data_IF_549753903115
#
_entry.id   IF_549753903115
#
_cell.length_a   1.000
_cell.length_b   1.000
_cell.length_c   1.000
_cell.angle_alpha   90.00
_cell.angle_beta   90.00
_cell.angle_gamma   90.00
#
_symmetry.space_group_name_H-M   'P 1'
#
loop_
_entity.id
_entity.type
_entity.pdbx_description
1 polymer ?
#
# COMPACT_ATOMS: atom_id res chain seq x y z
N UNK A 1 -36.76 50.81 1.52
CA UNK A 1 -36.04 51.57 2.92
C UNK A 1 -34.78 51.02 3.19
N UNK A 2 -34.10 51.70 3.20
CA UNK A 2 -33.35 52.59 4.61
C UNK A 2 -32.64 51.20 5.92
N UNK A 3 -31.49 51.21 5.89
CA UNK A 3 -31.01 52.63 7.03
C UNK A 3 -29.63 51.98 7.80
N UNK A 4 -28.28 52.42 8.30
CA UNK A 4 -27.73 53.20 7.98
C UNK A 4 -26.32 52.91 8.44
N UNK A 5 -25.38 53.47 8.20
CA UNK A 5 -24.76 54.86 8.19
C UNK A 5 -24.17 54.64 9.69
N UNK A 6 -23.06 54.80 10.11
CA UNK A 6 -22.05 56.11 10.32
C UNK A 6 -20.86 56.34 11.05
N UNK A 7 -19.77 56.63 9.98
CA UNK A 7 -18.60 57.40 9.81
C UNK A 7 -17.54 56.84 11.25
N UNK A 8 -16.24 57.95 11.65
CA UNK A 8 -15.76 59.05 10.84
C UNK A 8 -14.38 58.73 10.60
N UNK A 9 -13.69 59.14 9.78
CA UNK A 9 -12.95 60.32 9.49
C UNK A 9 -11.69 60.51 10.08
N UNK A 10 -10.15 60.73 9.35
CA UNK A 10 -10.47 61.96 8.37
C UNK A 10 -9.20 61.91 7.35
N UNK A 11 -9.41 62.00 6.15
CA UNK A 11 -8.62 63.23 5.22
C UNK A 11 -8.42 64.13 5.38
N UNK A 12 -7.61 65.48 4.51
CA UNK A 12 -6.40 65.04 3.85
C UNK A 12 -5.90 66.02 3.84
N UNK A 13 -4.27 66.24 3.19
CA UNK A 13 -4.68 67.26 1.66
C UNK A 13 -3.12 67.26 1.47
N UNK A 14 -2.84 66.93 0.11
CA UNK A 14 -1.70 67.59 -0.98
C UNK A 14 -1.84 69.05 -0.75
N UNK A 15 -0.51 69.80 -0.68
CA UNK A 15 -0.24 70.92 -1.55
C UNK A 15 0.73 71.35 -1.65
N UNK A 16 1.71 71.02 -2.54
CA UNK A 16 2.50 72.11 -3.86
C UNK A 16 3.02 73.15 -3.51
N UNK A 17 3.53 74.29 -3.15
CA UNK A 17 3.91 75.23 -3.27
C UNK A 17 5.91 75.31 -3.30
N UNK A 18 6.20 75.56 -4.72
CA UNK A 18 7.64 76.09 -4.53
C UNK A 18 7.81 77.81 -4.29
N UNK A 19 8.64 78.50 -3.92
CA UNK A 19 9.23 79.34 -3.22
C UNK A 19 10.98 79.72 -3.04
N UNK A 20 11.29 80.20 -3.73
CA UNK A 20 13.07 80.83 -3.66
C UNK A 20 13.70 82.00 -2.66
N UNK A 21 14.36 81.85 -3.06
CA UNK A 21 15.16 82.74 -1.85
C UNK A 21 16.96 82.63 -1.18
N UNK A 22 17.64 83.47 -1.70
CA UNK A 22 18.80 83.19 -1.93
C UNK A 22 19.52 84.57 -0.80
N UNK A 23 20.50 83.61 0.17
CA UNK A 23 21.67 84.38 0.54
C UNK A 23 22.92 83.54 1.57
N UNK A 24 23.74 83.66 1.78
CA UNK A 24 25.38 83.36 1.98
C UNK A 24 25.11 82.85 3.48
N UNK A 25 26.30 81.80 3.18
CA UNK A 25 27.43 81.37 4.70
C UNK A 25 28.17 80.19 4.01
N UNK A 26 29.33 80.35 4.04
CA UNK A 26 30.27 79.27 3.49
C UNK A 26 30.77 78.86 4.85
N UNK A 27 31.53 77.54 5.35
CA UNK A 27 31.60 76.36 4.67
C UNK A 27 31.73 75.61 5.52
N UNK A 28 31.14 74.66 5.71
CA UNK A 28 30.87 72.82 6.03
C UNK A 28 31.48 71.82 5.57
N UNK A 29 32.99 71.82 5.04
CA UNK A 29 33.17 70.30 4.58
C UNK A 29 32.71 69.63 5.58
N UNK A 30 31.34 68.62 4.96
CA UNK A 30 31.38 66.70 4.89
C UNK A 30 31.34 66.28 3.97
N UNK A 31 32.37 65.70 3.56
CA UNK A 31 32.28 65.01 2.54
C UNK A 31 31.34 63.65 2.33
N UNK A 32 29.58 63.34 2.24
CA UNK A 32 29.64 61.89 2.19
C UNK A 32 30.10 61.76 0.45
N UNK A 33 31.03 61.39 0.17
CA UNK A 33 31.37 60.48 -1.13
C UNK A 33 31.02 58.91 -1.07
N UNK A 34 31.07 58.89 0.09
CA UNK A 34 31.02 57.46 0.54
C UNK A 34 30.01 56.58 0.37
N UNK A 35 28.62 56.95 0.05
CA UNK A 35 27.85 55.75 0.20
C UNK A 35 27.61 54.91 -1.47
N UNK A 36 27.61 55.35 -2.65
CA UNK A 36 27.77 55.00 -3.78
C UNK A 36 28.76 53.51 -3.80
N UNK A 37 29.87 53.80 -3.81
CA UNK A 37 30.96 52.68 -3.56
C UNK A 37 31.26 51.59 -2.85
N UNK A 38 30.45 52.14 -1.36
CA UNK A 38 30.69 50.99 -0.47
C UNK A 38 29.40 49.61 -0.55
N UNK A 39 28.15 50.46 -0.87
CA UNK A 39 26.76 49.73 -1.55
C UNK A 39 26.87 48.89 -2.21
N UNK A 40 27.91 49.52 -4.01
CA UNK A 40 28.07 48.60 -5.03
C UNK A 40 29.77 47.37 -4.84
N UNK A 41 30.29 47.58 -3.80
CA UNK A 41 31.14 46.67 -3.20
C UNK A 41 30.65 45.40 -2.25
N UNK A 42 29.56 46.21 -1.31
CA UNK A 42 29.17 45.25 -0.71
C UNK A 42 28.15 44.20 -1.83
N UNK A 43 27.22 45.00 -2.05
CA UNK A 43 26.56 44.66 -3.63
C UNK A 43 26.77 43.07 -4.32
N UNK A 44 28.39 43.37 -4.71
CA UNK A 44 29.29 42.84 -5.54
C UNK A 44 29.37 41.29 -4.48
N UNK A 45 29.83 41.68 -3.58
CA UNK A 45 30.08 40.43 -2.36
C UNK A 45 28.65 39.62 -2.00
N UNK A 46 27.70 40.11 -1.79
CA UNK A 46 26.89 39.45 -1.92
C UNK A 46 26.33 38.80 -3.31
N UNK A 47 26.40 38.99 -4.07
CA UNK A 47 25.96 38.61 -5.41
C UNK A 47 27.35 37.57 -5.62
N UNK A 48 28.55 37.38 -5.00
CA UNK A 48 29.56 36.54 -5.54
C UNK A 48 28.98 35.39 -4.03
N UNK A 49 28.84 35.39 -3.03
CA UNK A 49 28.08 34.46 -1.96
C UNK A 49 27.07 34.14 -2.17
N UNK A 50 26.02 34.66 -2.71
CA UNK A 50 24.50 34.21 -2.50
C UNK A 50 24.44 33.12 -4.00
N UNK A 51 24.72 34.01 -4.88
CA UNK A 51 25.06 32.98 -6.40
C UNK A 51 25.23 31.49 -6.75
N UNK A 52 26.59 31.25 -5.56
CA UNK A 52 26.59 29.97 -5.92
C UNK A 52 26.09 29.14 -4.59
N UNK A 53 25.60 30.04 -3.74
CA UNK A 53 25.09 29.24 -3.00
C UNK A 53 23.44 29.10 -3.34
N UNK A 54 22.81 29.46 -3.95
CA UNK A 54 21.74 29.22 -4.59
C UNK A 54 21.77 28.56 -5.91
N UNK A 55 22.87 28.25 -6.12
CA UNK A 55 23.40 27.14 -7.56
C UNK A 55 23.47 25.83 -6.72
N UNK A 56 24.51 25.87 -5.57
CA UNK A 56 24.31 24.39 -4.73
C UNK A 56 23.32 23.75 -4.21
N UNK A 57 22.25 24.45 -3.83
CA UNK A 57 21.06 24.43 -2.90
C UNK A 57 20.59 23.90 -4.28
N UNK A 58 20.36 24.76 -5.58
CA UNK A 58 19.59 24.34 -6.67
C UNK A 58 19.68 23.17 -7.22
N UNK A 59 20.92 22.80 -7.19
CA UNK A 59 21.76 21.73 -7.88
C UNK A 59 21.52 20.60 -7.09
N UNK A 60 21.72 20.33 -5.93
CA UNK A 60 21.51 19.35 -4.96
C UNK A 60 19.97 19.33 -4.68
N UNK A 61 18.97 20.16 -4.70
CA UNK A 61 17.55 19.62 -4.80
C UNK A 61 17.23 19.49 -6.04
N UNK A 62 17.94 19.81 -7.39
CA UNK A 62 17.77 18.67 -8.37
C UNK A 62 17.87 17.08 -8.70
N UNK A 63 18.93 17.45 -8.11
CA UNK A 63 19.63 15.97 -7.82
C UNK A 63 18.86 14.94 -7.28
N UNK A 64 18.52 15.39 -5.68
CA UNK A 64 17.83 14.60 -5.08
C UNK A 64 16.13 14.57 -5.74
N UNK A 65 15.65 15.39 -6.25
CA UNK A 65 14.54 15.35 -7.09
C UNK A 65 14.43 14.02 -8.26
N UNK A 66 16.19 14.07 -9.03
CA UNK A 66 16.09 13.24 -9.77
C UNK A 66 16.70 11.53 -9.05
N UNK A 67 16.73 11.92 -7.96
CA UNK A 67 16.95 10.56 -7.32
C UNK A 67 15.92 9.93 -6.92
N UNK A 68 14.92 10.93 -6.40
CA UNK A 68 13.75 10.49 -5.54
C UNK A 68 12.34 10.35 -6.73
N UNK A 69 12.43 10.56 -7.85
CA UNK A 69 11.79 10.45 -9.57
C UNK A 69 12.41 9.12 -9.60
N UNK A 70 13.29 8.59 -9.87
CA UNK A 70 13.56 7.26 -9.98
C UNK A 70 13.30 6.29 -9.35
N UNK A 71 13.52 6.55 -7.92
CA UNK A 71 12.88 5.64 -7.09
C UNK A 71 11.48 5.43 -6.89
N UNK A 72 10.98 6.19 -7.09
CA UNK A 72 9.26 5.72 -7.15
C UNK A 72 8.78 5.75 -8.77
N UNK A 73 9.06 5.72 -9.61
CA UNK A 73 8.91 5.14 -11.09
C UNK A 73 9.15 4.02 -11.51
N UNK A 74 8.61 3.32 -12.09
CA UNK A 74 8.87 2.25 -12.80
C UNK A 74 10.08 2.19 -13.59
N UNK A 75 10.48 1.26 -13.79
CA UNK A 75 11.93 0.89 -14.61
C UNK A 75 11.28 0.66 -15.79
N UNK A 76 11.96 1.74 -17.31
CA UNK A 76 12.09 2.12 -18.46
C UNK A 76 12.30 0.88 -19.29
N UNK A 77 12.71 -0.07 -19.19
CA UNK A 77 12.85 -1.18 -19.69
C UNK A 77 11.38 -1.81 -20.50
N UNK A 78 11.80 -2.61 -21.51
CA UNK A 78 10.46 -3.42 -22.06
C UNK A 78 10.07 -3.90 -21.04
N UNK A 79 8.86 -4.54 -20.85
CA UNK A 79 8.28 -5.33 -20.30
C UNK A 79 8.40 -6.72 -20.37
N UNK A 80 8.86 -7.98 -19.62
CA UNK A 80 8.87 -9.14 -19.73
C UNK A 80 8.05 -9.91 -20.02
N UNK A 81 6.48 -9.28 -20.08
CA UNK A 81 5.13 -10.10 -19.73
C UNK A 81 4.71 -9.54 -20.99
N UNK A 82 3.86 -10.02 -21.56
CA UNK A 82 3.19 -10.07 -22.60
C UNK A 82 1.88 -8.79 -22.32
N UNK A 83 0.82 -7.41 -23.21
CA UNK A 83 0.42 -7.09 -22.68
C UNK A 83 -1.20 -7.99 -22.05
N UNK A 84 -2.08 -7.47 -21.06
CA UNK A 84 -3.29 -8.20 -20.66
C UNK A 84 -2.34 -9.84 -20.44
N UNK A 85 -1.59 -9.95 -19.73
CA UNK A 85 -1.19 -11.81 -19.73
C UNK A 85 -1.76 -12.76 -18.62
N UNK A 86 -2.89 -12.07 -18.01
CA UNK A 86 -3.25 -12.23 -16.90
C UNK A 86 -5.21 -12.36 -17.71
N UNK A 87 -5.55 -11.58 -18.53
CA UNK A 87 -6.48 -11.59 -18.92
C UNK A 87 -7.23 -13.52 -19.49
N UNK A 88 -8.48 -13.95 -19.35
CA UNK A 88 -8.50 -15.24 -20.00
C UNK A 88 -8.45 -15.47 -21.01
N UNK A 89 -8.64 -14.39 -22.14
CA UNK A 89 -8.31 -14.57 -23.82
C UNK A 89 -6.77 -15.07 -23.78
N UNK A 90 -5.19 -14.39 -22.89
CA UNK A 90 -4.41 -14.52 -22.80
C UNK A 90 -3.51 -15.96 -22.22
N UNK A 91 -4.36 -16.29 -20.90
CA UNK A 91 -4.28 -17.29 -20.16
C UNK A 91 -5.37 -17.48 -19.22
N UNK A 92 -6.09 -18.20 -20.24
CA UNK A 92 -7.30 -19.35 -19.49
C UNK A 92 -7.35 -20.23 -18.37
N UNK A 93 -6.59 -21.21 -18.20
CA UNK A 93 -5.99 -22.21 -17.35
C UNK A 93 -5.55 -21.53 -16.13
N UNK A 94 -4.92 -20.24 -16.41
CA UNK A 94 -4.41 -19.20 -14.79
C UNK A 94 -5.03 -18.54 -14.53
N UNK A 95 -6.42 -18.26 -15.20
CA UNK A 95 -7.27 -16.98 -14.52
C UNK A 95 -8.26 -17.20 -12.98
N UNK A 96 -8.31 -18.47 -13.28
CA UNK A 96 -8.74 -18.62 -11.51
C UNK A 96 -7.67 -19.76 -11.02
N UNK A 97 -7.36 -19.26 -9.68
CA UNK A 97 -6.55 -20.25 -8.81
C UNK A 97 -6.86 -20.02 -7.70
N UNK A 98 -6.40 -21.01 -6.29
CA UNK A 98 -6.08 -20.76 -4.77
C UNK A 98 -5.05 -19.82 -4.86
N UNK A 99 -5.22 -18.25 -5.18
CA UNK A 99 -4.14 -17.29 -5.17
C UNK A 99 -4.10 -16.49 -3.56
N UNK A 100 -4.63 -17.09 -2.84
CA UNK A 100 -5.26 -16.65 -1.18
C UNK A 100 -4.54 -17.35 -0.34
N UNK A 101 -2.81 -17.58 -0.08
CA UNK A 101 -2.21 -18.30 0.92
C UNK A 101 -2.29 -18.17 2.10
N UNK A 102 -3.22 -16.99 2.44
CA UNK A 102 -3.36 -16.76 3.95
C UNK A 102 -4.66 -16.95 4.60
N UNK A 103 -5.12 -17.68 3.50
CA UNK A 103 -6.79 -18.26 3.92
C UNK A 103 -6.31 -19.75 3.70
N UNK A 104 -7.27 -20.64 4.89
CA UNK A 104 -7.17 -22.05 4.60
C UNK A 104 -7.52 -22.39 3.56
N UNK A 105 -8.13 -21.84 2.79
CA UNK A 105 -9.12 -22.51 1.34
C UNK A 105 -10.00 -21.45 0.85
N UNK A 106 -9.99 -21.20 0.00
CA UNK A 106 -10.42 -20.31 -1.36
C UNK A 106 -9.43 -19.89 -2.54
N UNK A 107 -10.23 -18.82 -3.22
CA UNK A 107 -10.01 -18.91 -4.99
C UNK A 107 -10.25 -17.71 -5.41
N UNK A 108 -8.99 -16.95 -6.44
CA UNK A 108 -9.75 -15.63 -6.98
C UNK A 108 -8.99 -15.72 -8.41
N UNK A 109 -9.33 -14.59 -9.13
CA UNK A 109 -9.57 -14.40 -10.21
C UNK A 109 -7.77 -13.68 -10.31
N UNK A 110 -6.80 -14.17 -11.27
CA UNK A 110 -5.86 -13.19 -11.45
C UNK A 110 -6.37 -11.42 -12.31
N UNK A 111 -7.13 -10.47 -11.61
CA UNK A 111 -7.47 -9.21 -11.87
C UNK A 111 -7.39 -8.22 -11.04
N UNK A 112 -6.77 -7.29 -11.24
CA UNK A 112 -7.23 -5.70 -10.50
C UNK A 112 -7.97 -5.90 -9.65
N UNK A 113 -9.25 -6.26 -10.20
CA UNK A 113 -10.90 -6.34 -9.17
C UNK A 113 -10.90 -7.59 -9.43
N UNK A 114 -11.05 -8.35 -8.42
CA UNK A 114 -10.94 -9.83 -8.73
C UNK A 114 -11.99 -10.26 -7.68
N UNK A 115 -12.36 -11.50 -8.11
CA UNK A 115 -14.06 -11.92 -7.78
C UNK A 115 -13.05 -12.77 -6.21
N UNK A 116 -13.83 -12.86 -5.56
CA UNK A 116 -13.11 -13.81 -4.30
C UNK A 116 -14.04 -14.55 -3.92
N UNK A 117 -13.47 -15.84 -3.32
CA UNK A 117 -14.24 -17.19 -2.46
C UNK A 117 -13.35 -17.55 -1.61
N UNK A 118 -14.21 -17.88 -0.28
CA UNK A 118 -13.65 -18.24 0.85
C UNK A 118 -14.06 -19.27 1.46
N UNK A 119 -13.81 -20.85 2.36
CA UNK A 119 -14.00 -20.96 2.94
C UNK A 119 -13.83 -20.42 4.41
N UNK A 120 -14.99 -20.65 5.39
CA UNK A 120 -14.97 -20.31 6.80
C UNK A 120 -15.37 -21.90 7.64
N UNK A 121 -15.17 -22.36 8.85
CA UNK A 121 -15.80 -22.94 9.73
C UNK A 121 -16.01 -23.09 10.82
N UNK A 122 -16.81 -23.14 12.04
CA UNK A 122 -16.64 -23.33 13.70
C UNK A 122 -17.39 -24.52 13.84
N UNK A 123 -16.63 -25.32 14.70
CA UNK A 123 -17.45 -26.30 15.70
C UNK A 123 -18.15 -26.27 16.71
N UNK A 124 -19.25 -26.09 16.56
CA UNK A 124 -20.44 -25.34 17.20
C UNK A 124 -20.05 -26.31 18.83
N UNK A 125 -20.51 -25.36 19.80
CA UNK A 125 -20.09 -25.73 21.53
C UNK A 125 -20.01 -24.62 21.92
N UNK A 126 -19.59 -24.68 23.37
CA UNK A 126 -19.13 -23.03 24.31
C UNK A 126 -17.84 -22.56 23.55
N UNK A 127 -17.73 -21.31 23.32
CA UNK A 127 -17.09 -19.98 22.75
C UNK A 127 -17.05 -20.89 21.45
N UNK A 128 -17.28 -21.22 20.28
CA UNK A 128 -16.72 -21.92 18.84
C UNK A 128 -16.25 -20.44 18.04
N UNK A 129 -14.80 -21.04 17.71
CA UNK A 129 -13.49 -20.69 17.19
C UNK A 129 -13.95 -20.58 15.41
N UNK A 130 -13.87 -19.44 15.04
CA UNK A 130 -14.01 -19.34 13.57
C UNK A 130 -12.78 -19.27 13.06
N UNK A 131 -12.96 -20.54 12.33
CA UNK A 131 -11.17 -20.69 11.08
C UNK A 131 -11.61 -19.97 10.17
N UNK A 132 -10.58 -18.96 9.37
CA UNK A 132 -10.58 -18.61 8.18
C UNK A 132 -9.20 -18.22 7.65
N UNK A 133 -8.70 -17.54 8.21
CA UNK A 133 -7.01 -16.98 7.93
C UNK A 133 -6.15 -18.13 8.39
N UNK A 134 -5.06 -18.27 7.94
CA UNK A 134 -4.04 -19.51 8.50
C UNK A 134 -3.02 -18.45 10.24
N UNK A 135 -3.89 -18.76 10.95
CA UNK A 135 -3.19 -18.15 12.12
C UNK A 135 -2.33 -19.03 12.86
N UNK A 136 -0.82 -18.84 12.96
CA UNK A 136 -0.05 -19.24 13.73
C UNK A 136 -0.81 -20.06 15.43
N UNK A 137 -1.23 -19.14 16.29
CA UNK A 137 -1.58 -19.60 17.27
C UNK A 137 -3.16 -20.01 17.58
N UNK A 138 -3.96 -20.28 16.46
CA UNK A 138 -5.09 -20.22 16.43
C UNK A 138 -5.69 -22.82 16.75
N UNK A 139 -4.60 -23.23 16.90
CA UNK A 139 -4.28 -24.38 17.45
C UNK A 139 -4.83 -25.29 16.11
N UNK A 140 -5.48 -24.83 14.33
CA UNK A 140 -4.89 -25.91 13.76
C UNK A 140 -3.73 -26.35 13.61
N UNK A 141 -3.50 -27.86 13.35
CA UNK A 141 -2.55 -28.30 12.77
C UNK A 141 -2.70 -29.38 13.06
N UNK A 142 -2.01 -30.41 12.29
CA UNK A 142 -1.05 -30.55 10.68
C UNK A 142 -1.99 -29.95 9.84
N UNK A 143 -2.15 -29.36 8.82
CA UNK A 143 -2.24 -29.22 7.20
C UNK A 143 -1.65 -28.69 6.42
N UNK A 144 -1.62 -28.94 5.23
CA UNK A 144 -1.11 -29.14 4.26
C UNK A 144 -1.73 -29.36 2.77
N UNK A 145 -1.25 -29.07 1.29
CA UNK A 145 -1.94 -29.93 0.33
C UNK A 145 -0.72 -30.81 0.66
N UNK A 146 -1.67 -31.92 -0.40
CA UNK A 146 -1.38 -33.17 -0.50
C UNK A 146 -1.20 -33.66 -1.73
N UNK A 147 -1.96 -33.33 -2.46
CA UNK A 147 -1.63 -32.48 -4.26
C UNK A 147 -2.00 -31.40 -4.41
N UNK A 148 -1.31 -30.52 -5.26
CA UNK A 148 -1.46 -29.49 -5.77
C UNK A 148 -0.85 -29.41 -7.16
N UNK A 149 -1.52 -29.43 -8.76
CA UNK A 149 -0.50 -29.37 -9.80
C UNK A 149 -0.53 -28.16 -10.10
N UNK A 150 -1.08 -27.26 -9.55
CA UNK A 150 -0.66 -25.33 -9.74
C UNK A 150 -1.60 -24.51 -10.67
N UNK A 151 -2.51 -25.92 -11.27
CA UNK A 151 -3.36 -25.37 -12.77
C UNK A 151 -4.25 -25.81 -12.51
N UNK A 152 -4.76 -27.34 -12.21
CA UNK A 152 -6.07 -27.83 -12.65
C UNK A 152 -7.01 -28.75 -11.24
N UNK A 153 -6.00 -28.88 -10.41
CA UNK A 153 -6.47 -29.77 -9.29
C UNK A 153 -6.18 -29.17 -7.84
N UNK A 154 -6.56 -29.77 -6.71
CA UNK A 154 -5.78 -30.01 -5.73
C UNK A 154 -6.38 -30.90 -4.78
N UNK A 155 -5.97 -31.32 -3.64
CA UNK A 155 -6.84 -32.09 -2.41
C UNK A 155 -5.73 -31.49 -1.29
N UNK A 156 -6.09 -31.14 -0.18
CA UNK A 156 -5.70 -30.39 1.07
C UNK A 156 -6.10 -30.94 1.99
N UNK A 157 -5.63 -31.28 3.36
CA UNK A 157 -6.12 -32.21 4.24
C UNK A 157 -5.61 -30.88 5.69
N UNK A 158 -6.73 -30.56 6.50
CA UNK A 158 -6.39 -29.42 7.62
C UNK A 158 -6.66 -30.83 9.16
N UNK A 159 -5.98 -30.85 9.94
CA UNK A 159 -6.20 -30.94 11.19
C UNK A 159 -6.78 -29.92 12.69
N UNK A 160 -7.83 -29.78 13.13
CA UNK A 160 -8.22 -29.10 13.91
C UNK A 160 -9.06 -29.38 14.95
N UNK A 161 -8.60 -29.74 16.07
CA UNK A 161 -8.45 -30.85 16.76
C UNK A 161 -9.44 -32.13 16.53
N UNK A 162 -10.42 -32.76 16.87
CA UNK A 162 -11.41 -33.83 16.85
C UNK A 162 -11.95 -34.10 14.79
N UNK A 163 -11.43 -32.96 14.52
CA UNK A 163 -11.60 -32.38 13.49
C UNK A 163 -11.08 -33.06 12.02
N UNK A 164 -10.99 -33.90 10.89
CA UNK A 164 -10.28 -33.88 10.16
C UNK A 164 -11.15 -33.28 8.67
N UNK A 165 -10.74 -32.14 8.14
CA UNK A 165 -11.40 -31.21 6.98
C UNK A 165 -10.36 -32.09 5.44
N UNK A 166 -11.25 -32.04 4.48
CA UNK A 166 -10.76 -32.56 3.57
C UNK A 166 -11.16 -31.79 2.37
N UNK A 167 -10.26 -30.50 1.91
CA UNK A 167 -10.18 -29.76 0.85
C UNK A 167 -10.37 -29.86 -0.46
N UNK A 168 -10.79 -30.19 -1.20
CA UNK A 168 -10.56 -30.64 -3.04
C UNK A 168 -11.37 -29.55 -3.75
N UNK A 169 -10.40 -29.37 -5.14
CA UNK A 169 -10.83 -28.73 -5.96
C UNK A 169 -10.73 -29.33 -7.60
N UNK A 170 -11.53 -29.04 -8.50
CA UNK A 170 -11.12 -29.42 -9.57
C UNK A 170 -11.70 -27.98 -10.97
N UNK A 171 -10.91 -27.69 -11.26
CA UNK A 171 -11.27 -26.66 -12.73
C UNK A 171 -11.47 -27.09 -14.06
N UNK A 172 -12.74 -27.08 -14.44
CA UNK A 172 -12.79 -27.21 -16.03
C UNK A 172 -12.89 -25.99 -16.79
N UNK A 173 -11.55 -26.28 -17.91
CA UNK A 173 -11.44 -25.26 -18.68
C UNK A 173 -12.86 -25.24 -19.32
N UNK A 174 -13.18 -23.97 -20.43
CA UNK A 174 -14.19 -23.68 -21.12
C UNK A 174 -14.56 -22.05 -21.38
N UNK A 175 -15.02 -21.69 -21.91
CA UNK A 175 -15.72 -20.43 -22.54
C UNK A 175 -14.67 -19.36 -22.62
N UNK A 176 -15.12 -18.03 -22.74
CA UNK A 176 -14.56 -16.72 -22.68
C UNK A 176 -13.78 -16.93 -21.70
N UNK A 177 -14.24 -16.90 -20.16
CA UNK A 177 -14.41 -16.24 -19.00
C UNK A 177 -13.14 -16.89 -17.63
N UNK A 178 -12.93 -17.98 -18.35
CA UNK A 178 -11.43 -18.66 -17.59
C UNK A 178 -12.13 -20.00 -17.26
N UNK A 179 -13.17 -20.62 -17.43
CA UNK A 179 -13.63 -21.68 -16.99
C UNK A 179 -14.23 -22.12 -16.43
N UNK A 180 -14.88 -23.25 -15.44
CA UNK A 180 -15.66 -23.35 -14.52
C UNK A 180 -14.80 -24.44 -13.34
N UNK A 181 -15.08 -24.06 -11.87
CA UNK A 181 -14.17 -24.98 -10.97
C UNK A 181 -15.19 -25.32 -9.91
N UNK A 182 -15.11 -26.44 -8.93
CA UNK A 182 -16.01 -27.18 -8.08
C UNK A 182 -15.02 -27.36 -6.78
N UNK A 183 -15.87 -27.03 -5.91
CA UNK A 183 -15.21 -27.64 -4.40
C UNK A 183 -15.84 -28.93 -4.07
N UNK A 184 -15.05 -29.99 -3.15
CA UNK A 184 -15.69 -30.30 -2.43
C UNK A 184 -14.63 -30.35 -1.01
N UNK A 185 -15.94 -30.12 -0.04
CA UNK A 185 -15.16 -30.25 1.48
C UNK A 185 -16.17 -31.80 2.18
N UNK A 186 -14.89 -32.07 2.40
CA UNK A 186 -15.58 -33.23 3.85
C UNK A 186 -14.67 -32.93 5.29
N UNK A 187 -15.95 -33.50 6.30
CA UNK A 187 -14.95 -33.18 7.54
C UNK A 187 -15.90 -34.27 8.16
N UNK A 188 -14.89 -35.44 8.46
CA UNK A 188 -15.12 -36.66 9.50
C UNK A 188 -14.75 -36.11 11.20
N UNK A 189 -15.01 -36.83 11.73
CA UNK A 189 -14.35 -36.84 13.14
C UNK A 189 -13.05 -37.67 12.96
N UNK A 190 -12.07 -37.50 13.59
CA UNK A 190 -10.93 -38.24 14.00
C UNK A 190 -11.62 -39.44 14.67
N UNK A 191 -11.61 -40.66 14.45
CA UNK A 191 -11.65 -41.90 15.14
C UNK A 191 -10.56 -42.08 16.57
N UNK A 192 -11.10 -41.55 17.69
CA UNK A 192 -10.34 -42.12 18.86
C UNK A 192 -10.42 -43.65 18.96
N UNK A 193 -9.01 -43.71 18.70
CA UNK A 193 -8.91 -45.39 19.44
C UNK A 193 -9.36 -44.98 20.60
N UNK A 194 -10.40 -45.42 20.92
CA UNK A 194 -10.84 -46.01 22.39
C UNK A 194 -10.32 -47.71 22.57
N UNK A 195 -8.99 -47.89 22.98
CA UNK A 195 -8.62 -48.39 23.44
C UNK A 195 -9.28 -49.37 24.29
N UNK A 196 -10.16 -50.32 23.57
CA UNK A 196 -10.71 -51.13 24.68
C UNK A 196 -9.76 -51.83 25.32
N UNK A 197 -9.65 -51.56 26.59
CA UNK A 197 -8.84 -52.25 27.07
C UNK A 197 -10.10 -53.32 27.91
N UNK A 198 -10.69 -54.29 27.57
CA UNK A 198 -10.91 -55.10 28.29
C UNK A 198 -9.57 -56.42 29.06
N UNK A 199 -10.19 -56.20 30.28
CA UNK A 199 -8.68 -56.91 30.78
C UNK A 199 -8.82 -58.30 30.49
N UNK A 200 -7.78 -59.16 29.96
CA UNK A 200 -7.63 -60.11 29.34
C UNK A 200 -8.22 -61.56 29.97
N UNK A 201 -9.05 -62.15 29.60
CA UNK A 201 -10.10 -63.19 29.87
C UNK A 201 -8.62 -64.31 30.30
N UNK A 202 -8.02 -64.86 30.75
CA UNK A 202 -6.95 -65.97 31.12
C UNK A 202 -8.07 -67.48 30.90
N UNK A 203 -8.33 -67.75 30.28
CA UNK A 203 -8.89 -69.00 29.81
C UNK A 203 -7.76 -70.05 30.92
N UNK A 204 -8.70 -70.75 31.34
CA UNK A 204 -7.42 -71.88 32.09
C UNK A 204 -8.11 -73.06 31.59
N UNK A 205 -7.09 -73.82 30.70
CA UNK A 205 -8.35 -75.42 30.43
C UNK A 205 -8.19 -75.73 31.30
N UNK A 206 -8.93 -77.32 32.18
CA UNK A 206 -9.51 -78.63 32.99
C UNK A 206 -8.91 -79.23 32.27
#
# INVERSE_FOLDING_TARGET
>A
MARGERRRRGAPVDGARAAEGAARGGPARRESRGGVARGTVAAAVLVIVVLPLALTLSGSWLLAWHRARRAVTLHSAPPALPPNSSSPAMAPDLFWGTYRPHVYFGMKTRSAQPLLTGLMWAQHGTAPKLRHTCEQGDGVGPYGWEFHDGLSFGRQHILDGALRLTTEFVKRPGGQHGGDWSWRVTVESQASATMSSGPPTQDFPC
#
